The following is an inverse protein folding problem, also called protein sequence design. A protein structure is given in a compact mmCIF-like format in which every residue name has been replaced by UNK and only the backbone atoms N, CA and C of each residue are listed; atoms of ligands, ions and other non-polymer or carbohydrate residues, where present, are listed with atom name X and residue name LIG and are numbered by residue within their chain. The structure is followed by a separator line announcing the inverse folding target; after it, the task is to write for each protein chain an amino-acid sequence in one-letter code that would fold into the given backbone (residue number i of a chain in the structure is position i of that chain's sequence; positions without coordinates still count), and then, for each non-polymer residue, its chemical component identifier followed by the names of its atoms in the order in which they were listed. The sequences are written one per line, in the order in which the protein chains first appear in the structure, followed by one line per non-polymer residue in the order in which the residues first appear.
data_IF_643744993212
#
_entry.id   IF_643744993212
#
_cell.length_a   1.000
_cell.length_b   1.000
_cell.length_c   1.000
_cell.angle_alpha   90.00
_cell.angle_beta   90.00
_cell.angle_gamma   90.00
#
_symmetry.space_group_name_H-M   'P 1'
#
loop_
_entity.id
_entity.type
_entity.pdbx_description
1 polymer ?
#
# COMPACT_ATOMS: atom_id res chain seq x y z
N UNK A 1 -12.71 -30.88 -1.60
CA UNK A 1 -12.20 -31.29 -0.16
C UNK A 1 -10.71 -31.04 -1.39
N UNK A 2 -9.97 -30.13 -1.87
CA UNK A 2 -8.65 -29.93 -2.47
C UNK A 2 -7.74 -28.87 -1.72
N UNK A 3 -8.45 -27.55 -1.35
CA UNK A 3 -7.61 -26.49 -0.78
C UNK A 3 -8.10 -26.10 0.47
N UNK A 4 -7.87 -26.85 1.47
CA UNK A 4 -7.39 -27.21 2.71
C UNK A 4 -6.71 -27.04 2.99
N UNK A 5 -5.76 -26.52 3.11
CA UNK A 5 -4.23 -26.42 3.42
C UNK A 5 -4.64 -26.23 5.04
N UNK A 6 -4.66 -27.11 5.93
CA UNK A 6 -4.31 -26.98 7.28
C UNK A 6 -2.69 -25.88 7.84
N UNK A 7 -3.56 -24.95 7.62
CA UNK A 7 -2.76 -23.94 8.95
C UNK A 7 -3.22 -24.33 10.21
N UNK A 8 -1.82 -24.95 10.97
CA UNK A 8 -2.19 -25.58 12.39
C UNK A 8 -2.57 -24.91 13.39
N UNK A 9 -3.21 -23.49 13.17
CA UNK A 9 -3.52 -22.26 14.24
C UNK A 9 -4.90 -22.01 14.14
N UNK A 10 -5.81 -22.73 13.56
CA UNK A 10 -7.09 -22.01 12.96
C UNK A 10 -8.33 -23.24 13.83
N UNK A 11 -7.29 -23.61 15.09
CA UNK A 11 -8.88 -24.35 15.83
C UNK A 11 -9.16 -23.84 17.06
N UNK A 12 -9.61 -22.29 17.31
CA UNK A 12 -10.39 -21.89 18.21
C UNK A 12 -10.97 -20.48 17.65
N UNK A 13 -11.94 -20.79 17.02
CA UNK A 13 -12.68 -19.57 16.72
C UNK A 13 -14.01 -19.75 15.65
N UNK A 14 -14.69 -20.27 16.44
CA UNK A 14 -15.89 -20.37 15.75
C UNK A 14 -17.43 -19.50 15.51
N UNK A 15 -17.23 -18.02 15.81
CA UNK A 15 -18.49 -17.47 15.33
C UNK A 15 -17.90 -16.39 14.23
N UNK A 16 -16.80 -16.78 13.49
CA UNK A 16 -16.17 -15.67 12.42
C UNK A 16 -16.88 -16.04 11.15
N UNK A 17 -17.20 -17.42 10.80
CA UNK A 17 -17.65 -18.24 9.52
C UNK A 17 -19.00 -17.00 8.61
N UNK A 18 -19.63 -16.26 9.25
CA UNK A 18 -20.58 -15.71 8.30
C UNK A 18 -19.76 -14.54 7.79
N UNK A 19 -19.75 -13.78 8.56
CA UNK A 19 -18.55 -12.69 7.82
C UNK A 19 -17.86 -12.63 6.87
N UNK A 20 -16.79 -13.73 7.35
CA UNK A 20 -15.53 -14.49 6.65
C UNK A 20 -16.24 -14.86 5.57
N UNK A 21 -17.15 -15.45 5.16
CA UNK A 21 -17.89 -15.98 3.80
C UNK A 21 -18.26 -14.67 2.92
N UNK A 22 -18.86 -13.53 3.35
CA UNK A 22 -19.45 -12.72 3.28
C UNK A 22 -18.43 -11.55 2.57
N UNK A 23 -17.44 -11.36 3.41
CA UNK A 23 -15.93 -11.29 2.87
C UNK A 23 -15.57 -11.38 1.76
N UNK A 24 -15.41 -12.69 1.62
CA UNK A 24 -14.97 -13.78 0.76
C UNK A 24 -15.76 -13.67 -0.58
N UNK A 25 -17.00 -13.33 -0.44
CA UNK A 25 -17.79 -13.34 -1.94
C UNK A 25 -17.75 -11.78 -2.03
N UNK A 26 -17.57 -10.48 -1.54
CA UNK A 26 -17.34 -9.53 -2.11
C UNK A 26 -16.02 -9.26 -2.56
N UNK A 27 -14.80 -9.92 -1.92
CA UNK A 27 -13.46 -9.76 -2.44
C UNK A 27 -13.50 -10.65 -3.47
N UNK A 28 -14.19 -12.10 -3.76
CA UNK A 28 -14.22 -12.49 -5.22
C UNK A 28 -14.22 -12.30 -6.60
N UNK A 29 -15.12 -11.58 -7.08
CA UNK A 29 -14.86 -10.84 -8.44
C UNK A 29 -13.53 -9.87 -8.08
N UNK A 30 -12.87 -8.93 -7.22
CA UNK A 30 -11.81 -8.34 -7.30
C UNK A 30 -10.55 -9.03 -7.45
N UNK A 31 -10.62 -10.19 -6.60
CA UNK A 31 -9.23 -11.19 -6.55
C UNK A 31 -9.42 -11.68 -7.58
N UNK A 32 -10.42 -12.41 -8.19
CA UNK A 32 -10.45 -12.87 -9.61
C UNK A 32 -9.82 -11.84 -11.25
N UNK A 33 -10.43 -10.75 -10.86
CA UNK A 33 -9.97 -9.75 -11.81
C UNK A 33 -8.18 -9.52 -11.58
N UNK A 34 -7.96 -9.43 -10.50
CA UNK A 34 -6.73 -8.94 -9.99
C UNK A 34 -5.68 -9.99 -10.65
N UNK A 35 -6.11 -11.33 -10.14
CA UNK A 35 -5.29 -12.85 -10.73
C UNK A 35 -5.54 -12.87 -12.16
N UNK A 36 -6.35 -12.69 -12.84
CA UNK A 36 -6.46 -12.35 -14.32
C UNK A 36 -5.59 -11.34 -14.96
N UNK A 37 -5.18 -10.29 -14.14
CA UNK A 37 -4.46 -9.17 -14.58
C UNK A 37 -3.15 -9.14 -14.30
N UNK A 38 -2.71 -9.67 -12.98
CA UNK A 38 -1.12 -9.27 -12.31
C UNK A 38 -0.57 -11.03 -12.69
N UNK A 39 0.59 -11.08 -13.42
CA UNK A 39 1.49 -12.16 -14.04
C UNK A 39 2.32 -12.23 -12.77
N UNK A 40 1.83 -13.53 -12.22
CA UNK A 40 2.97 -14.22 -10.93
C UNK A 40 3.37 -15.53 -11.19
N UNK A 41 4.66 -14.85 -11.65
CA UNK A 41 6.02 -16.52 -11.96
C UNK A 41 6.69 -16.85 -10.78
N UNK A 42 5.99 -16.70 -9.25
CA UNK A 42 6.51 -17.81 -8.28
C UNK A 42 6.31 -18.97 -7.76
N UNK A 43 7.14 -19.45 -6.85
CA UNK A 43 6.94 -20.67 -6.53
C UNK A 43 6.01 -20.90 -5.71
N UNK A 44 4.90 -21.81 -5.49
CA UNK A 44 3.48 -22.40 -4.98
C UNK A 44 2.57 -21.95 -5.63
N UNK A 45 2.89 -20.94 -6.49
CA UNK A 45 1.28 -20.22 -7.06
C UNK A 45 1.01 -20.32 -8.55
N UNK A 46 2.55 -21.03 -9.26
CA UNK A 46 2.52 -21.26 -10.69
C UNK A 46 1.59 -22.09 -11.38
N UNK A 47 0.98 -21.77 -12.43
CA UNK A 47 0.19 -22.43 -13.00
C UNK A 47 0.15 -21.39 -14.23
N UNK A 48 0.41 -22.51 -15.39
CA UNK A 48 0.65 -22.39 -16.74
C UNK A 48 -0.46 -21.13 -17.27
N UNK A 49 -0.99 -21.30 -17.27
CA UNK A 49 -2.52 -21.12 -17.54
C UNK A 49 -2.79 -19.85 -17.11
N UNK A 50 -2.79 -19.25 -16.11
CA UNK A 50 -3.02 -18.39 -15.25
C UNK A 50 -2.20 -17.77 -15.39
N UNK A 51 -1.14 -17.57 -15.48
CA UNK A 51 0.44 -16.89 -15.85
C UNK A 51 0.16 -15.98 -17.38
N UNK A 52 -0.23 -17.40 -18.21
CA UNK A 52 -0.05 -17.28 -19.84
C UNK A 52 -1.58 -16.03 -19.81
N UNK A 53 -2.85 -16.53 -19.35
CA UNK A 53 -4.30 -15.48 -19.21
C UNK A 53 -3.39 -14.36 -19.14
N UNK A 54 -2.67 -14.00 -18.21
CA UNK A 54 -2.75 -12.89 -17.03
C UNK A 54 -1.98 -11.73 -17.67
N UNK A 55 -0.72 -12.48 -18.30
CA UNK A 55 0.22 -11.75 -19.32
C UNK A 55 -0.48 -11.71 -20.45
N UNK A 56 -1.54 -12.24 -21.36
CA UNK A 56 -2.42 -11.61 -22.34
C UNK A 56 -3.61 -10.33 -21.66
N UNK A 57 -3.91 -10.57 -20.54
CA UNK A 57 -5.20 -9.69 -20.43
C UNK A 57 -4.09 -8.28 -19.39
N UNK A 58 -3.08 -8.22 -19.48
CA UNK A 58 -2.53 -7.40 -18.47
C UNK A 58 -2.64 -5.90 -19.26
N UNK A 59 -2.58 -5.74 -20.87
CA UNK A 59 -2.40 -4.50 -21.07
C UNK A 59 -3.53 -4.15 -21.25
N UNK A 60 -4.66 -4.84 -21.03
CA UNK A 60 -5.95 -3.91 -21.15
C UNK A 60 -6.47 -3.71 -19.45
N UNK A 61 -5.84 -3.77 -18.87
CA UNK A 61 -5.85 -2.88 -17.18
C UNK A 61 -5.00 -1.86 -17.73
N UNK A 62 -3.71 -2.40 -18.09
CA UNK A 62 -3.12 -0.98 -17.95
C UNK A 62 -4.04 0.24 -18.97
N UNK A 63 -3.99 -0.09 -20.08
CA UNK A 63 -5.00 0.97 -20.66
C UNK A 63 -5.99 1.42 -20.03
N UNK A 64 -7.17 0.73 -19.41
CA UNK A 64 -7.98 1.42 -18.89
C UNK A 64 -7.91 2.00 -17.67
N UNK A 65 -6.55 1.78 -17.09
CA UNK A 65 -5.93 2.61 -16.00
C UNK A 65 -5.43 4.00 -16.67
N UNK A 66 -4.61 4.07 -18.21
CA UNK A 66 -4.32 5.34 -18.30
C UNK A 66 -5.32 5.88 -18.92
N UNK A 67 -6.77 5.82 -19.34
CA UNK A 67 -8.00 6.09 -19.58
C UNK A 67 -8.56 6.63 -18.46
N UNK A 68 -8.68 5.83 -17.59
CA UNK A 68 -9.25 6.21 -16.12
C UNK A 68 -8.39 7.39 -15.46
N UNK A 69 -7.19 7.30 -15.22
CA UNK A 69 -6.36 8.22 -14.77
C UNK A 69 -6.09 9.85 -15.40
N UNK A 70 -5.43 9.58 -16.74
CA UNK A 70 -5.16 10.87 -17.30
C UNK A 70 -6.31 11.42 -18.57
N UNK A 71 -7.21 10.75 -18.74
CA UNK A 71 -8.51 11.21 -19.20
C UNK A 71 -8.11 11.05 -20.90
N UNK A 72 -6.80 10.13 -21.48
CA UNK A 72 -6.06 9.63 -22.43
C UNK A 72 -7.41 8.81 -23.24
N UNK A 73 -7.93 9.02 -24.58
CA UNK A 73 -9.05 8.08 -25.35
C UNK A 73 -7.89 6.87 -25.67
N UNK A 74 -7.79 5.93 -25.33
CA UNK A 74 -6.80 5.15 -25.74
C UNK A 74 -7.48 4.04 -26.28
N UNK A 75 -9.19 3.94 -26.49
CA UNK A 75 -9.78 2.60 -26.87
C UNK A 75 -10.31 3.31 -28.16
N UNK A 76 -10.44 4.57 -28.12
CA UNK A 76 -11.79 4.97 -29.22
C UNK A 76 -11.34 6.43 -29.77
N UNK A 77 -9.81 6.86 -29.57
CA UNK A 77 -9.07 7.79 -30.55
C UNK A 77 -8.16 7.34 -31.06
N UNK A 78 -7.16 8.02 -31.50
CA UNK A 78 -5.98 8.16 -32.33
C UNK A 78 -4.75 7.21 -31.98
N UNK A 79 -5.08 7.13 -30.55
CA UNK A 79 -3.73 6.37 -30.12
C UNK A 79 -4.15 4.82 -29.83
N UNK A 80 -5.59 4.09 -30.31
CA UNK A 80 -5.96 2.89 -30.06
C UNK A 80 -5.04 1.84 -30.91
N UNK A 81 -4.41 2.48 -31.95
CA UNK A 81 -2.97 1.39 -32.54
C UNK A 81 -2.11 0.93 -31.32
N UNK A 82 -1.58 2.13 -30.74
CA UNK A 82 -1.03 1.75 -29.62
C UNK A 82 -1.41 0.44 -28.56
N UNK A 83 -2.61 0.44 -28.40
CA UNK A 83 -3.37 -0.75 -27.64
C UNK A 83 -3.07 -1.57 -28.15
N UNK A 84 -3.87 -1.93 -29.72
CA UNK A 84 -3.96 -3.17 -30.32
C UNK A 84 -2.29 -3.92 -30.72
N UNK A 85 -1.83 -2.66 -30.90
CA UNK A 85 -0.09 -3.33 -31.11
C UNK A 85 0.54 -3.75 -29.58
N UNK A 86 0.24 -3.65 -28.42
CA UNK A 86 0.56 -4.01 -26.94
C UNK A 86 -0.54 -5.29 -26.85
N UNK A 87 -1.34 -4.91 -27.31
CA UNK A 87 -2.45 -6.83 -26.78
C UNK A 87 -1.90 -7.23 -27.62
N UNK A 88 -1.87 -6.89 -28.98
CA UNK A 88 -1.00 -8.59 -29.56
C UNK A 88 -0.13 -9.15 -29.35
N UNK A 89 1.17 -8.22 -28.88
CA UNK A 89 2.49 -8.64 -28.29
C UNK A 89 2.37 -9.39 -27.36
N UNK A 90 1.19 -8.73 -26.07
CA UNK A 90 1.30 -9.18 -25.27
C UNK A 90 0.41 -10.87 -24.97
N UNK A 91 -0.48 -11.11 -26.19
CA UNK A 91 -1.55 -12.34 -26.10
C UNK A 91 -0.49 -12.92 -27.61
N UNK A 92 0.59 -12.57 -28.48
CA UNK A 92 1.87 -13.77 -28.24
C UNK A 92 2.62 -13.87 -27.79
N UNK A 93 2.52 -13.01 -26.63
CA UNK A 93 3.86 -13.41 -25.25
C UNK A 93 3.35 -14.81 -24.80
N UNK A 94 1.69 -14.54 -24.31
CA UNK A 94 0.91 -15.09 -23.64
C UNK A 94 0.63 -17.04 -24.34
N UNK A 95 0.45 -16.72 -25.22
CA UNK A 95 0.41 -17.81 -26.12
C UNK A 95 2.49 -18.76 -26.17
N UNK A 96 3.12 -18.10 -26.10
CA UNK A 96 4.35 -18.38 -26.27
C UNK A 96 4.74 -19.10 -24.87
N UNK A 97 4.26 -18.69 -23.70
CA UNK A 97 4.45 -19.01 -22.51
C UNK A 97 3.66 -20.31 -22.35
N UNK A 98 2.35 -20.21 -23.19
CA UNK A 98 1.33 -21.70 -22.85
C UNK A 98 1.92 -22.49 -23.64
N UNK A 99 2.80 -22.25 -24.93
CA UNK A 99 3.65 -23.55 -25.64
C UNK A 99 5.07 -23.60 -25.48
N UNK A 100 6.12 -23.14 -25.03
CA UNK A 100 7.30 -23.41 -24.42
C UNK A 100 7.71 -22.86 -22.94
N UNK A 101 6.64 -22.73 -21.61
CA UNK A 101 7.09 -23.15 -20.62
C UNK A 101 6.62 -24.40 -20.36
N UNK A 102 7.95 -24.61 -19.12
CA UNK A 102 7.62 -26.36 -18.46
C UNK A 102 6.02 -26.20 -17.93
N UNK A 103 5.30 -27.35 -18.34
CA UNK A 103 4.07 -27.57 -17.73
C UNK A 103 4.00 -28.73 -16.53
N UNK A 104 3.61 -28.16 -15.25
CA UNK A 104 3.70 -29.23 -13.84
C UNK A 104 5.26 -28.07 -12.85
N UNK A 105 5.17 -28.49 -12.07
CA UNK A 105 5.73 -28.38 -10.40
C UNK A 105 7.27 -27.82 -10.99
N UNK A 106 7.71 -27.20 -12.11
CA UNK A 106 8.90 -26.76 -12.24
C UNK A 106 9.18 -25.49 -12.57
N UNK A 107 10.29 -25.12 -11.85
CA UNK A 107 10.01 -23.86 -11.78
C UNK A 107 10.40 -23.03 -13.37
N UNK A 108 10.01 -22.01 -13.57
CA UNK A 108 10.74 -21.01 -14.90
C UNK A 108 11.74 -20.63 -14.43
N UNK A 109 12.87 -20.98 -15.77
CA UNK A 109 13.96 -20.93 -15.04
C UNK A 109 13.89 -18.83 -15.13
N UNK A 110 14.99 -18.96 -14.37
CA UNK A 110 15.06 -17.09 -13.55
C UNK A 110 15.40 -16.11 -14.42
N UNK A 111 16.26 -16.46 -15.78
CA UNK A 111 15.69 -15.41 -16.43
C UNK A 111 14.63 -15.04 -17.48
N UNK A 112 14.02 -15.87 -17.44
CA UNK A 112 12.03 -15.51 -17.70
C UNK A 112 11.79 -15.17 -16.54
N UNK A 113 11.78 -15.53 -15.42
CA UNK A 113 10.91 -15.57 -14.19
C UNK A 113 11.10 -14.00 -13.84
N UNK A 114 12.18 -13.54 -13.81
CA UNK A 114 12.81 -12.31 -13.40
C UNK A 114 11.85 -10.85 -14.11
N UNK A 115 12.08 -11.05 -15.39
CA UNK A 115 11.05 -10.06 -16.19
C UNK A 115 9.80 -9.97 -15.90
N UNK A 116 9.11 -10.97 -15.99
CA UNK A 116 7.86 -11.26 -16.19
C UNK A 116 7.33 -11.01 -14.70
N UNK A 117 8.49 -11.23 -13.34
CA UNK A 117 7.78 -10.74 -12.40
C UNK A 117 7.96 -9.39 -11.66
N UNK A 118 8.84 -8.70 -12.71
CA UNK A 118 8.93 -7.30 -12.90
C UNK A 118 7.58 -6.60 -13.35
N UNK A 119 7.55 -7.17 -14.31
CA UNK A 119 6.32 -7.13 -15.21
C UNK A 119 4.74 -6.56 -14.08
N UNK A 120 4.66 -8.13 -13.63
CA UNK A 120 3.24 -8.40 -12.97
C UNK A 120 3.56 -7.28 -11.61
N UNK A 121 4.86 -7.04 -11.03
CA UNK A 121 4.87 -6.01 -10.06
C UNK A 121 4.33 -4.46 -10.45
N UNK A 122 4.81 -3.95 -11.52
CA UNK A 122 4.84 -3.29 -12.11
C UNK A 122 2.95 -2.75 -12.44
N UNK A 123 2.35 -4.02 -12.88
CA UNK A 123 0.76 -4.35 -12.92
C UNK A 123 0.26 -3.96 -11.81
N UNK A 124 0.70 -4.70 -10.68
CA UNK A 124 0.43 -4.80 -9.32
C UNK A 124 0.14 -3.38 -8.55
N UNK A 125 1.07 -2.54 -9.06
CA UNK A 125 1.23 -1.32 -8.56
C UNK A 125 0.37 -0.43 -9.12
N UNK A 126 -0.01 -0.19 -10.44
CA UNK A 126 -1.40 0.03 -10.53
C UNK A 126 -2.77 -0.14 -10.56
N UNK A 127 -3.18 -1.22 -9.84
CA UNK A 127 -4.00 -2.12 -9.19
C UNK A 127 -4.19 -0.87 -7.48
N UNK A 128 -2.70 -1.17 -7.00
CA UNK A 128 -2.88 -0.79 -5.33
C UNK A 128 -3.05 1.19 -5.68
N UNK A 129 -2.49 1.70 -6.55
CA UNK A 129 -2.68 2.81 -7.18
C UNK A 129 -4.01 3.20 -7.22
N UNK A 130 -5.25 2.30 -8.27
CA UNK A 130 -6.40 2.79 -8.43
C UNK A 130 -7.25 2.54 -7.71
N UNK A 131 -7.07 1.53 -6.73
CA UNK A 131 -7.80 1.17 -5.44
C UNK A 131 -7.57 2.10 -4.65
N UNK A 132 -6.32 3.25 -4.02
CA UNK A 132 -5.80 3.84 -3.22
C UNK A 132 -6.91 4.64 -3.04
N UNK A 133 -6.85 5.36 -4.95
CA UNK A 133 -7.57 6.33 -5.22
C UNK A 133 -9.26 6.72 -5.14
N UNK A 134 -9.83 5.12 -4.92
CA UNK A 134 -11.28 5.02 -4.58
C UNK A 134 -11.54 5.05 -3.23
N UNK A 135 -10.66 4.28 -2.31
CA UNK A 135 -10.50 4.39 -0.93
C UNK A 135 -10.23 5.81 -0.75
N UNK A 136 -9.40 6.84 -0.80
CA UNK A 136 -9.41 7.97 -0.80
C UNK A 136 -10.77 8.99 -1.06
N UNK A 137 -11.50 8.78 -2.07
CA UNK A 137 -12.60 9.34 -1.99
C UNK A 137 -13.81 8.61 -1.48
N UNK A 138 -13.98 7.95 -1.37
CA UNK A 138 -14.88 7.16 -0.12
C UNK A 138 -14.43 7.47 1.19
N UNK A 139 -13.67 7.49 1.56
CA UNK A 139 -12.95 8.84 2.98
C UNK A 139 -13.47 9.67 2.78
N UNK A 140 -13.29 10.74 1.79
CA UNK A 140 -13.30 12.28 1.45
C UNK A 140 -14.89 12.36 2.00
N UNK A 141 -15.41 11.13 1.19
CA UNK A 141 -17.47 11.26 1.42
C UNK A 141 -17.68 11.42 2.58
N UNK A 142 -17.07 9.68 3.72
CA UNK A 142 -17.31 9.65 5.06
C UNK A 142 -17.06 10.92 5.66
N UNK A 143 -16.18 11.78 5.28
CA UNK A 143 -15.62 13.09 6.31
C UNK A 143 -16.95 13.88 5.89
N UNK A 144 -17.05 14.55 4.63
CA UNK A 144 -18.00 15.49 4.71
C UNK A 144 -19.78 14.94 5.63
N UNK A 145 -19.63 13.28 5.53
CA UNK A 145 -21.27 12.96 6.08
C UNK A 145 -20.85 12.90 7.33
N UNK A 146 -19.83 12.66 8.20
CA UNK A 146 -19.08 12.78 9.63
C UNK A 146 -19.54 13.71 10.12
N UNK A 147 -19.26 15.11 9.05
CA UNK A 147 -18.57 16.89 9.47
C UNK A 147 -17.61 16.63 9.93
N UNK A 148 -16.55 15.37 9.58
CA UNK A 148 -15.04 15.50 10.05
C UNK A 148 -14.15 16.12 9.29
N UNK A 149 -13.41 17.12 9.37
CA UNK A 149 -12.07 17.44 8.61
C UNK A 149 -11.33 16.58 8.03
N UNK A 150 -11.42 16.39 5.87
CA UNK A 150 -10.15 15.96 5.74
C UNK A 150 -8.50 15.99 6.26
N UNK A 151 -8.39 17.68 6.68
CA UNK A 151 -6.78 16.86 7.99
C UNK A 151 -6.71 15.82 8.75
N UNK A 152 -8.02 15.81 9.74
CA UNK A 152 -8.28 14.76 10.30
C UNK A 152 -8.08 13.42 9.84
N UNK A 153 -9.00 12.90 9.21
CA UNK A 153 -9.22 11.92 8.49
C UNK A 153 -8.36 11.27 7.80
N UNK A 154 -7.01 12.29 6.90
CA UNK A 154 -5.29 12.60 6.64
C UNK A 154 -4.40 11.86 7.53
N UNK A 155 -4.99 12.38 8.95
CA UNK A 155 -3.71 12.15 10.05
C UNK A 155 -4.08 10.91 10.65
N UNK A 156 -5.04 10.29 10.65
CA UNK A 156 -5.84 9.00 11.56
C UNK A 156 -6.23 8.28 10.40
N UNK A 157 -7.43 7.76 9.89
CA UNK A 157 -7.64 6.61 9.28
C UNK A 157 -6.99 6.57 8.16
N UNK A 158 -6.77 7.33 7.42
CA UNK A 158 -5.16 7.31 6.25
C UNK A 158 -4.00 7.08 6.68
N UNK A 159 -3.61 7.22 7.86
CA UNK A 159 -2.40 6.97 8.17
C UNK A 159 -1.87 5.86 8.72
N UNK A 160 -3.50 5.32 9.49
CA UNK A 160 -3.51 3.77 10.14
C UNK A 160 -3.80 3.24 9.08
N UNK A 161 -4.30 2.88 8.12
CA UNK A 161 -4.51 2.31 6.90
C UNK A 161 -3.24 1.66 6.43
N UNK A 162 -2.04 2.53 5.85
CA UNK A 162 -1.51 2.52 5.66
C UNK A 162 -0.29 1.70 6.42
N UNK A 163 -0.50 1.85 8.17
CA UNK A 163 0.70 1.14 8.56
C UNK A 163 0.15 0.15 9.07
N UNK A 164 -1.08 -0.54 9.24
CA UNK A 164 -1.68 -1.37 9.33
C UNK A 164 -1.23 -2.85 9.24
N UNK A 165 -0.86 -2.84 7.77
CA UNK A 165 -0.41 -3.87 7.56
C UNK A 165 1.21 -4.09 7.97
N UNK A 166 1.80 -3.09 7.73
CA UNK A 166 3.56 -2.69 8.11
C UNK A 166 3.30 -3.62 9.63
N UNK A 167 1.97 -2.77 11.01
CA UNK A 167 2.22 -3.55 11.98
C UNK A 167 1.96 -5.07 12.21
N UNK A 168 0.98 -5.71 11.59
CA UNK A 168 0.53 -6.98 11.31
C UNK A 168 2.13 -7.74 10.87
N UNK A 169 2.78 -7.50 9.42
CA UNK A 169 3.78 -8.27 9.38
C UNK A 169 5.25 -7.85 10.30
N UNK A 170 5.36 -7.15 10.86
CA UNK A 170 6.39 -6.54 11.85
C UNK A 170 6.16 -7.31 13.33
N UNK A 171 4.79 -7.56 13.54
CA UNK A 171 4.49 -8.53 14.76
C UNK A 171 4.39 -9.90 14.41
N UNK A 172 4.51 -10.24 13.10
CA UNK A 172 4.74 -11.51 12.82
C UNK A 172 6.39 -12.06 12.59
N UNK A 173 7.11 -11.02 12.14
CA UNK A 173 8.61 -11.28 12.37
C UNK A 173 9.11 -10.99 13.83
N UNK A 174 8.91 -10.00 14.44
CA UNK A 174 8.96 -10.07 16.21
C UNK A 174 8.85 -11.76 16.34
N UNK A 175 7.56 -12.18 16.42
CA UNK A 175 7.19 -13.47 16.86
C UNK A 175 7.98 -14.37 16.53
N UNK A 176 8.40 -14.56 15.10
CA UNK A 176 9.63 -15.08 14.54
C UNK A 176 11.24 -15.60 14.99
N UNK A 177 11.19 -14.14 16.25
CA UNK A 177 12.49 -14.02 16.36
C UNK A 177 13.08 -12.96 15.53
N UNK A 178 13.07 -12.58 14.92
CA UNK A 178 13.38 -11.84 14.08
C UNK A 178 13.34 -10.05 14.03
N UNK A 179 13.14 -9.71 15.19
CA UNK A 179 12.96 -8.92 15.77
C UNK A 179 13.88 -7.40 15.29
N UNK A 180 14.91 -7.36 15.20
CA UNK A 180 15.78 -6.79 14.61
C UNK A 180 15.48 -6.03 13.19
N UNK A 181 14.93 -7.38 12.32
CA UNK A 181 14.12 -7.37 10.90
C UNK A 181 12.63 -6.64 11.15
N UNK A 182 12.26 -6.67 12.04
CA UNK A 182 10.89 -5.91 12.11
C UNK A 182 11.05 -4.55 12.78
N UNK A 183 12.12 -4.37 13.43
CA UNK A 183 12.28 -2.72 13.80
C UNK A 183 13.53 -2.02 12.88
N UNK A 184 14.07 -2.57 11.29
CA UNK A 184 14.59 -2.41 10.56
C UNK A 184 13.47 -1.66 9.88
N UNK A 185 12.63 -2.60 9.63
CA UNK A 185 11.61 -2.00 8.83
C UNK A 185 11.04 -0.98 9.02
N UNK A 186 10.11 -1.29 10.26
CA UNK A 186 9.15 -0.30 11.09
C UNK A 186 10.13 1.09 10.76
N UNK A 187 11.18 1.07 10.89
CA UNK A 187 12.02 2.76 10.39
C UNK A 187 11.81 2.98 8.87
N UNK A 188 12.64 1.89 8.45
CA UNK A 188 12.90 2.06 7.31
C UNK A 188 11.86 2.40 5.97
N UNK A 189 10.52 2.10 6.06
CA UNK A 189 8.98 2.58 5.86
C UNK A 189 8.80 3.56 5.31
N UNK A 190 8.56 4.71 6.87
CA UNK A 190 8.35 5.89 6.90
C UNK A 190 9.08 6.75 6.08
N UNK A 191 10.93 6.47 6.37
CA UNK A 191 11.85 7.10 5.90
C UNK A 191 11.97 6.80 4.68
N UNK A 192 11.54 5.97 3.46
CA UNK A 192 11.63 5.59 2.11
C UNK A 192 10.38 6.69 1.93
N UNK A 193 9.22 6.40 2.24
CA UNK A 193 7.85 6.69 2.12
C UNK A 193 8.13 8.93 1.79
N UNK A 194 8.81 9.17 3.19
CA UNK A 194 9.47 10.85 3.27
C UNK A 194 10.72 10.76 1.99
N UNK A 195 11.20 10.08 2.09
CA UNK A 195 12.50 10.71 1.23
C UNK A 195 11.59 10.47 -0.30
N UNK A 196 11.36 9.53 -0.66
CA UNK A 196 10.78 8.87 -2.44
C UNK A 196 9.62 9.49 -2.63
N UNK A 197 9.27 8.81 -1.37
CA UNK A 197 7.46 9.47 -1.58
C UNK A 197 7.25 10.86 -1.71
N UNK A 198 7.22 11.64 -0.44
CA UNK A 198 7.35 13.36 -1.04
C UNK A 198 8.58 13.91 -1.70
N UNK A 199 9.50 13.10 -1.72
CA UNK A 199 10.44 13.65 -2.93
C UNK A 199 10.19 13.78 -4.52
N UNK A 200 9.28 12.49 -5.11
CA UNK A 200 9.03 12.81 -5.75
C UNK A 200 7.78 13.48 -6.24
N UNK A 201 6.90 12.96 -5.22
CA UNK A 201 5.52 13.75 -4.98
C UNK A 201 5.73 15.73 -5.36
N UNK A 202 6.92 16.40 -4.85
CA UNK A 202 7.20 17.81 -4.81
C UNK A 202 7.70 17.92 -6.35
N UNK A 203 8.99 16.90 -7.06
CA UNK A 203 9.10 16.99 -7.91
C UNK A 203 8.21 17.02 -9.38
N UNK A 204 6.67 16.21 -8.97
CA UNK A 204 6.37 16.07 -9.82
C UNK A 204 5.09 17.11 -10.02
N UNK A 205 4.81 17.80 -9.18
CA UNK A 205 4.09 19.04 -8.73
C UNK A 205 4.70 20.35 -9.66
N UNK A 206 6.03 20.45 -9.23
CA UNK A 206 7.07 21.55 -9.56
C UNK A 206 7.00 21.49 -11.33
N UNK A 207 7.07 20.13 -11.91
CA UNK A 207 7.26 19.86 -13.19
C UNK A 207 5.78 20.42 -13.83
N UNK A 208 4.23 20.18 -13.20
CA UNK A 208 3.43 20.37 -13.51
C UNK A 208 2.59 21.75 -13.36
N UNK A 209 3.22 22.57 -12.50
CA UNK A 209 2.70 24.16 -11.91
C UNK A 209 3.56 25.13 -12.54
N UNK A 210 5.31 24.81 -13.07
CA UNK A 210 5.92 25.49 -13.74
C UNK A 210 6.43 26.78 -12.64
N UNK A 211 5.67 26.22 -11.57
CA UNK A 211 6.25 27.47 -10.01
C UNK A 211 7.56 26.84 -9.41
N UNK A 212 8.51 27.44 -9.69
CA UNK A 212 10.23 27.09 -8.68
C UNK A 212 9.37 27.52 -7.62
N UNK A 213 8.58 27.94 -6.21
CA UNK A 213 8.53 28.28 -5.46
C UNK A 213 7.00 27.44 -4.94
N UNK A 214 7.32 26.63 -4.34
CA UNK A 214 5.81 26.01 -3.95
C UNK A 214 5.66 26.44 -2.38
N UNK A 215 5.28 27.09 -1.62
CA UNK A 215 5.38 27.54 -0.38
C UNK A 215 4.74 26.32 0.39
N UNK A 216 5.65 25.38 1.18
CA UNK A 216 5.13 24.58 1.86
C UNK A 216 4.79 24.95 3.19
N UNK A 217 3.10 25.36 3.32
CA UNK A 217 3.30 26.07 5.12
C UNK A 217 3.38 24.47 6.12
N UNK A 218 4.23 24.65 6.77
CA UNK A 218 4.50 23.69 7.96
C UNK A 218 3.58 23.71 9.01
N UNK A 219 2.32 22.86 8.90
CA UNK A 219 1.03 23.10 9.83
C UNK A 219 1.59 22.86 11.40
N UNK A 220 1.42 23.36 12.28
CA UNK A 220 1.39 22.86 13.79
C UNK A 220 1.30 21.56 13.86
N UNK A 221 0.57 20.64 13.36
CA UNK A 221 -0.03 19.42 13.35
C UNK A 221 1.32 18.40 12.94
N UNK A 222 1.92 18.76 11.65
CA UNK A 222 3.02 17.75 11.19
C UNK A 222 3.88 18.26 11.83
N UNK A 223 4.46 19.91 12.56
CA UNK A 223 5.69 20.11 13.26
C UNK A 223 5.22 19.28 14.66
N UNK A 224 3.96 19.26 14.89
CA UNK A 224 3.91 18.22 16.53
C UNK A 224 4.22 16.44 16.33
N UNK A 225 4.00 16.13 14.72
CA UNK A 225 4.27 14.95 14.51
C UNK A 225 6.13 14.53 14.49
N UNK A 226 6.52 15.46 13.88
CA UNK A 226 8.15 15.57 13.65
C UNK A 226 8.87 15.57 15.23
N UNK A 227 7.84 16.66 15.89
CA UNK A 227 8.56 16.57 17.40
C UNK A 227 8.57 15.07 18.22
N UNK A 228 7.17 14.38 18.15
CA UNK A 228 7.26 13.01 18.73
C UNK A 228 8.11 11.73 18.19
N UNK A 229 8.03 12.07 16.51
CA UNK A 229 8.78 10.80 16.40
C UNK A 229 10.69 11.39 16.91
N UNK A 230 10.76 12.64 17.01
CA UNK A 230 12.16 13.10 17.29
C UNK A 230 12.84 12.25 18.83
N UNK A 231 11.34 12.73 19.53
CA UNK A 231 11.63 12.15 20.89
C UNK A 231 11.58 10.19 21.09
N UNK A 232 10.80 10.20 20.29
CA UNK A 232 10.50 8.16 20.45
C UNK A 232 12.24 7.81 19.63
N UNK A 233 12.66 8.60 19.19
CA UNK A 233 13.78 7.93 18.42
C UNK A 233 14.92 8.34 19.57
N UNK A 234 15.26 9.50 20.18
CA UNK A 234 15.83 9.35 21.04
C UNK A 234 15.69 8.83 22.72
N UNK A 235 14.24 8.21 22.86
CA UNK A 235 14.24 7.61 23.76
C UNK A 235 14.67 6.22 23.63
N UNK A 236 14.35 5.92 22.17
CA UNK A 236 15.18 4.37 21.71
C UNK A 236 16.20 4.36 22.13
N UNK A 237 17.09 5.37 21.57
CA UNK A 237 18.63 5.26 21.89
C UNK A 237 19.20 5.30 22.93
N UNK A 238 18.51 6.26 23.85
CA UNK A 238 18.88 6.54 25.29
C UNK A 238 18.58 5.28 25.80
N UNK A 239 17.16 4.53 25.65
CA UNK A 239 17.07 3.27 26.80
C UNK A 239 18.07 2.02 26.24
N UNK A 240 18.42 2.01 24.43
CA UNK A 240 18.77 0.60 24.01
C UNK A 240 19.89 1.09 24.50
N UNK A 241 20.78 2.16 23.76
CA UNK A 241 22.24 2.58 24.21
C UNK A 241 22.73 2.28 25.59
N UNK A 242 21.94 3.54 26.55
CA UNK A 242 22.58 3.54 27.55
C UNK A 242 22.03 2.94 28.75
N UNK A 243 20.98 2.47 29.19
CA UNK A 243 20.65 1.60 29.97
C UNK A 243 20.59 0.31 30.15
N UNK A 244 20.86 -0.28 28.74
CA UNK A 244 20.32 -2.01 28.50
C UNK A 244 20.95 -2.62 27.52
N UNK A 245 22.31 -2.01 26.85
CA UNK A 245 23.44 -2.82 26.40
C UNK A 245 23.09 -3.15 25.11
N UNK A 246 21.97 -2.38 24.61
CA UNK A 246 21.78 -3.05 23.00
C UNK A 246 20.58 -3.50 23.06
N UNK A 247 19.79 -3.91 24.31
CA UNK A 247 18.47 -4.93 24.40
C UNK A 247 17.12 -4.20 24.66
N UNK A 248 16.28 -4.43 24.20
CA UNK A 248 15.14 -3.36 23.97
C UNK A 248 13.85 -4.06 25.26
N UNK A 249 13.80 -3.32 26.17
CA UNK A 249 12.64 -3.89 27.20
C UNK A 249 11.66 -4.00 26.57
N UNK A 250 10.59 -4.91 27.60
CA UNK A 250 9.43 -4.71 27.13
C UNK A 250 8.64 -3.49 27.92
N UNK A 251 8.86 -3.03 28.51
CA UNK A 251 8.51 -1.43 28.80
C UNK A 251 8.70 -0.47 27.68
N UNK A 252 9.48 -0.85 27.10
CA UNK A 252 9.78 0.43 26.12
C UNK A 252 8.69 0.11 25.01
N UNK A 253 8.05 -0.83 24.59
CA UNK A 253 6.91 -1.05 24.02
C UNK A 253 5.38 -0.68 24.28
N UNK A 254 5.21 -0.73 25.78
CA UNK A 254 4.06 0.04 26.41
C UNK A 254 4.47 1.68 26.49
N UNK A 255 5.79 1.62 26.66
CA UNK A 255 5.92 3.37 26.16
C UNK A 255 5.52 3.87 25.17
N UNK A 256 5.75 3.42 24.23
CA UNK A 256 5.76 3.87 22.90
C UNK A 256 4.10 3.99 22.14
N UNK A 257 3.15 2.95 22.91
CA UNK A 257 1.88 3.12 22.83
C UNK A 257 1.36 4.44 23.58
N UNK A 258 1.87 4.89 24.76
CA UNK A 258 1.47 5.95 25.54
C UNK A 258 2.35 6.89 24.37
N UNK A 259 3.19 7.47 24.26
CA UNK A 259 3.08 8.33 23.32
C UNK A 259 2.73 8.38 22.19
N UNK A 260 2.24 7.39 21.50
CA UNK A 260 1.35 7.46 20.23
C UNK A 260 -0.04 7.92 20.69
N UNK A 261 -0.72 7.40 21.88
CA UNK A 261 -1.80 7.58 22.02
C UNK A 261 -2.07 9.10 22.23
N UNK A 262 -0.62 9.97 23.14
CA UNK A 262 -0.72 11.68 23.59
C UNK A 262 -0.37 12.41 22.32
N UNK A 263 0.47 12.16 20.92
CA UNK A 263 0.32 12.31 19.74
C UNK A 263 -0.94 12.51 19.02
N UNK A 264 -2.13 11.32 19.04
CA UNK A 264 -3.07 11.59 18.41
C UNK A 264 -3.89 12.03 19.09
N UNK A 265 -4.23 12.46 20.30
CA UNK A 265 -4.85 13.36 21.51
C UNK A 265 -4.56 14.63 20.90
N UNK A 266 -2.97 15.24 21.11
CA UNK A 266 -2.68 16.56 20.98
C UNK A 266 -2.60 16.97 19.50
N UNK A 267 -2.55 16.19 18.49
CA UNK A 267 -2.67 16.52 17.04
C UNK A 267 -4.30 17.07 16.53
N UNK A 268 -5.10 15.83 17.59
CA UNK A 268 -6.76 16.33 16.64
C UNK A 268 -7.45 17.58 17.70
N UNK A 269 -6.64 17.75 18.43
CA UNK A 269 -6.87 18.66 19.57
C UNK A 269 -6.64 20.15 18.52
N UNK A 270 -5.52 20.24 18.61
CA UNK A 270 -4.79 21.14 17.86
C UNK A 270 -5.45 21.71 16.17
N UNK A 271 -6.18 20.66 15.92
CA UNK A 271 -6.77 20.81 14.44
C UNK A 271 -8.13 21.33 14.63
N UNK A 272 -8.64 20.86 15.83
CA UNK A 272 -10.12 21.55 16.93
C UNK A 272 -9.87 22.91 17.07
N UNK A 273 -8.95 22.85 17.28
CA UNK A 273 -8.77 24.54 18.07
C UNK A 273 -8.10 25.62 16.29
N UNK A 274 -7.42 25.03 15.63
CA UNK A 274 -6.93 25.47 14.30
C UNK A 274 -8.51 25.59 13.70
N UNK A 275 -9.53 24.93 13.35
CA UNK A 275 -10.59 24.44 12.82
C UNK A 275 -11.81 26.07 13.81
N UNK A 276 -11.82 26.23 14.71
CA UNK A 276 -12.44 27.18 15.33
C UNK A 276 -11.86 28.75 14.98
N UNK A 277 -10.66 28.74 15.25
CA UNK A 277 -9.88 29.62 14.64
C UNK A 277 -10.34 30.46 13.64
N UNK A 278 -9.76 29.44 12.49
CA UNK A 278 -10.67 29.75 11.37
C UNK A 278 -11.54 30.50 10.81
N UNK A 279 -12.64 29.66 11.78
CA UNK A 279 -14.45 29.90 11.42
C UNK A 279 -14.23 31.80 11.98
N UNK A 280 -13.72 32.12 13.13
CA UNK A 280 -13.64 33.04 13.67
C UNK A 280 -12.90 34.20 12.97
N UNK A 281 -12.47 34.14 12.29
CA UNK A 281 -11.57 34.96 11.08
C UNK A 281 -12.19 35.48 10.19
N UNK A 282 -13.16 34.00 9.51
CA UNK A 282 -14.28 35.01 8.54
C UNK A 282 -15.77 35.23 8.50
N UNK A 283 -16.02 35.43 10.11
CA UNK A 283 -16.88 36.25 10.33
C UNK A 283 -16.42 37.62 10.85
#
# INVERSE_FOLDING_TARGET
DIWAEDDPEEAETAPTMIWDRVFTMLEFPFTVLRKLTVPIPCEGYYNRGIVAASTALSPMWIGYYIHSGYKMNLFWGELSWIMVVCVGISFSLGAAILRYAPGGEGTMALAFATPLALYGFIVAATWIDFVADHLVDLLQFIGIVCRIPGSIMGLTILAWGNSMGDLSADVTMARKGLANMAMTACFAGPVFNILVGLGWGFSSLSSLTDQADVSVSMNAAILTGFLFIIVNTLLLVFLGSWLYGGQIPRAYGYSMLVIYMVYVVTSVLLQFSRNETNKKQQQ
#
